data_IF_139623830801
#
_entry.id   IF_139623830801
#
_cell.length_a   1.000
_cell.length_b   1.000
_cell.length_c   1.000
_cell.angle_alpha   90.00
_cell.angle_beta   90.00
_cell.angle_gamma   90.00
#
_symmetry.space_group_name_H-M   'P 1'
#
loop_
_entity.id
_entity.type
_entity.pdbx_description
1 polymer ?
#
# COMPACT_ATOMS: atom_id res chain seq x y z
N UNK A 1 15.06 22.77 -61.37
CA UNK A 1 15.40 23.11 -59.93
C UNK A 1 14.01 22.98 -59.50
N UNK A 2 13.85 21.75 -58.73
CA UNK A 2 13.15 21.19 -57.71
C UNK A 2 13.24 20.69 -56.53
N UNK A 3 12.34 21.25 -55.60
CA UNK A 3 12.66 21.17 -53.86
C UNK A 3 12.15 19.26 -53.55
N UNK A 4 12.66 18.95 -52.66
CA UNK A 4 11.97 18.06 -52.37
C UNK A 4 10.99 17.96 -51.17
N UNK A 5 9.64 17.50 -51.02
CA UNK A 5 9.16 17.71 -49.79
C UNK A 5 9.77 16.24 -49.16
N UNK A 6 10.07 16.81 -47.67
CA UNK A 6 10.00 15.56 -46.88
C UNK A 6 8.53 15.67 -45.53
N UNK A 7 7.75 14.39 -46.70
CA UNK A 7 6.88 13.82 -45.14
C UNK A 7 6.77 13.11 -44.30
N UNK A 8 7.28 13.84 -43.25
CA UNK A 8 7.56 13.27 -42.16
C UNK A 8 6.61 12.17 -41.78
N UNK A 9 7.10 10.95 -41.41
CA UNK A 9 6.03 9.71 -41.42
C UNK A 9 5.30 9.97 -39.93
N UNK A 10 4.06 10.09 -40.03
CA UNK A 10 3.11 9.75 -38.80
C UNK A 10 2.98 8.37 -38.51
N UNK A 11 3.99 7.43 -38.50
CA UNK A 11 4.13 6.02 -38.01
C UNK A 11 5.06 5.90 -36.87
N UNK A 12 5.97 6.63 -36.39
CA UNK A 12 6.76 6.39 -35.35
C UNK A 12 6.30 6.90 -33.46
N UNK A 13 5.02 7.48 -33.90
CA UNK A 13 4.41 8.43 -32.91
C UNK A 13 3.34 7.18 -31.89
N UNK A 14 3.35 6.38 -33.12
CA UNK A 14 2.01 5.31 -32.46
C UNK A 14 2.91 4.40 -32.10
N UNK A 15 3.91 3.82 -32.22
CA UNK A 15 4.84 2.57 -32.12
C UNK A 15 5.34 2.57 -30.37
N UNK A 16 5.34 3.89 -30.27
CA UNK A 16 5.55 4.72 -29.02
C UNK A 16 4.77 4.50 -27.91
N UNK A 17 3.59 4.86 -28.19
CA UNK A 17 2.36 4.43 -27.47
C UNK A 17 2.06 2.77 -27.32
N UNK A 18 2.55 2.52 -28.33
CA UNK A 18 2.09 0.94 -27.88
C UNK A 18 3.09 0.37 -26.78
N UNK A 19 4.10 0.44 -26.85
CA UNK A 19 5.45 0.15 -25.78
C UNK A 19 5.05 0.72 -24.40
N UNK A 20 4.96 2.11 -24.54
CA UNK A 20 4.51 2.54 -23.03
C UNK A 20 3.19 1.87 -22.76
N UNK A 21 1.94 1.28 -23.48
CA UNK A 21 1.24 0.47 -22.52
C UNK A 21 1.39 -0.79 -22.37
N UNK A 22 2.33 -1.63 -23.28
CA UNK A 22 2.85 -3.10 -22.39
C UNK A 22 3.65 -2.75 -21.73
N UNK A 23 4.66 -2.02 -21.60
CA UNK A 23 5.53 -1.68 -20.18
C UNK A 23 4.90 -1.91 -18.93
N UNK A 24 3.34 -1.46 -18.84
CA UNK A 24 3.01 -0.76 -17.86
C UNK A 24 1.75 -1.89 -17.31
N UNK A 25 1.81 -2.75 -18.52
CA UNK A 25 0.95 -4.34 -17.80
C UNK A 25 2.68 -5.75 -17.50
N UNK A 26 3.16 -5.06 -17.84
CA UNK A 26 4.36 -6.39 -16.89
C UNK A 26 4.39 -6.18 -15.64
N UNK A 27 4.47 -5.08 -14.86
CA UNK A 27 4.89 -5.19 -13.53
C UNK A 27 3.31 -4.97 -13.21
N UNK A 28 2.43 -5.92 -13.58
CA UNK A 28 1.12 -6.44 -12.46
C UNK A 28 1.79 -7.49 -10.97
N UNK A 29 2.29 -6.24 -10.38
CA UNK A 29 2.53 -7.15 -8.76
C UNK A 29 1.00 -7.65 -8.55
N UNK A 30 1.18 -9.13 -8.07
CA UNK A 30 0.06 -9.80 -7.47
C UNK A 30 -0.73 -8.96 -6.51
N UNK A 31 -1.68 -8.66 -7.06
CA UNK A 31 -2.49 -7.88 -5.96
C UNK A 31 -3.18 -8.71 -5.51
N UNK A 32 -2.95 -8.98 -4.43
CA UNK A 32 -3.86 -9.62 -3.18
C UNK A 32 -5.68 -9.22 -3.48
N UNK A 33 -6.51 -9.97 -3.03
CA UNK A 33 -8.20 -9.34 -3.07
C UNK A 33 -8.23 -8.43 -2.34
N UNK A 34 -7.65 -9.21 -0.37
CA UNK A 34 -7.64 -7.92 0.36
C UNK A 34 -7.06 -6.62 0.03
N UNK A 35 -5.89 -6.54 -0.80
CA UNK A 35 -5.27 -5.85 -1.33
C UNK A 35 -5.68 -4.51 -2.19
N UNK A 36 -6.83 -5.15 -2.25
CA UNK A 36 -7.91 -4.17 -3.56
C UNK A 36 -7.94 -2.95 -3.10
N UNK A 37 -6.85 -1.76 -3.95
CA UNK A 37 -6.62 -0.38 -3.84
C UNK A 37 -7.53 0.38 -4.44
N UNK A 38 -8.73 -0.30 -4.50
CA UNK A 38 -10.00 0.61 -5.13
C UNK A 38 -10.51 1.72 -4.42
N UNK A 39 -10.34 2.00 -3.24
CA UNK A 39 -10.45 3.51 -2.27
C UNK A 39 -9.37 4.34 -2.56
N UNK A 40 -8.51 4.31 -3.15
CA UNK A 40 -7.72 4.91 -3.97
C UNK A 40 -8.03 5.80 -5.73
N UNK A 41 -8.61 4.62 -6.40
CA UNK A 41 -9.02 5.32 -7.65
C UNK A 41 -10.67 5.98 -7.17
N UNK A 42 -11.43 5.42 -6.38
CA UNK A 42 -12.95 6.46 -6.19
C UNK A 42 -12.74 7.45 -5.33
N UNK A 43 -13.68 7.74 -6.13
CA UNK A 43 -13.89 9.17 -5.41
C UNK A 43 -13.67 9.58 -3.92
N UNK A 44 -13.41 10.53 -3.18
CA UNK A 44 -13.43 10.61 -1.55
C UNK A 44 -15.15 10.63 -1.26
N UNK A 45 -15.53 9.60 -0.28
CA UNK A 45 -17.19 9.95 0.13
C UNK A 45 -17.09 10.55 1.37
N UNK A 46 -15.90 11.39 1.57
CA UNK A 46 -15.93 12.34 3.05
C UNK A 46 -16.54 12.86 3.07
N UNK A 47 -16.94 14.27 1.68
CA UNK A 47 -18.19 15.02 0.96
C UNK A 47 -19.18 14.56 1.39
N UNK A 48 -19.89 13.12 1.02
CA UNK A 48 -20.77 12.76 1.01
C UNK A 48 -21.29 12.44 2.55
N UNK A 49 -20.40 12.20 2.84
CA UNK A 49 -20.29 11.79 4.51
C UNK A 49 -20.59 12.83 5.59
N UNK A 50 -19.92 14.03 5.16
CA UNK A 50 -20.34 15.28 5.80
C UNK A 50 -21.64 15.75 5.38
N UNK A 51 -22.06 15.73 4.17
CA UNK A 51 -23.56 16.55 3.78
C UNK A 51 -24.05 15.53 4.38
N UNK A 52 -24.55 14.46 5.09
CA UNK A 52 -25.28 13.26 5.55
C UNK A 52 -25.38 13.70 6.94
N UNK A 53 -23.97 14.26 7.39
CA UNK A 53 -24.19 14.23 9.31
C UNK A 53 -24.67 15.99 8.88
N UNK A 54 -25.31 16.62 7.85
CA UNK A 54 -24.84 17.99 7.80
C UNK A 54 -26.75 17.81 7.85
N UNK A 55 -27.51 16.76 6.85
CA UNK A 55 -28.76 16.57 7.27
C UNK A 55 -29.07 15.78 8.58
N UNK A 56 -28.33 15.11 9.04
CA UNK A 56 -29.07 14.22 10.26
C UNK A 56 -29.06 16.02 11.12
N UNK A 57 -28.06 16.49 11.48
CA UNK A 57 -28.04 17.50 12.06
C UNK A 57 -28.93 18.51 12.08
N UNK A 58 -29.08 18.61 10.89
CA UNK A 58 -30.58 19.79 10.77
C UNK A 58 -31.94 18.68 10.97
N UNK A 59 -32.43 18.07 10.38
CA UNK A 59 -33.41 17.09 10.65
C UNK A 59 -33.85 16.96 12.54
N UNK A 60 -32.19 16.84 13.41
CA UNK A 60 -32.76 17.26 14.70
C UNK A 60 -32.53 18.58 15.37
N UNK A 61 -33.11 19.55 14.38
CA UNK A 61 -33.24 21.04 14.76
C UNK A 61 -35.05 21.15 14.63
N UNK A 62 -35.67 20.55 14.02
CA UNK A 62 -37.15 20.56 14.08
C UNK A 62 -37.82 20.62 15.08
N UNK A 63 -36.86 19.35 16.24
CA UNK A 63 -37.52 18.94 17.53
C UNK A 63 -37.16 19.35 18.41
N UNK A 64 -35.90 20.24 18.69
CA UNK A 64 -35.64 20.79 20.15
C UNK A 64 -35.15 22.24 19.89
N UNK A 65 -36.04 23.11 21.12
CA UNK A 65 -35.34 24.46 21.21
C UNK A 65 -34.09 24.46 21.55
N UNK A 66 -32.71 24.09 21.41
CA UNK A 66 -31.38 24.34 21.69
C UNK A 66 -30.32 24.84 20.63
N UNK A 67 -29.93 26.44 20.53
CA UNK A 67 -29.09 26.31 19.46
C UNK A 67 -27.85 25.81 20.30
N UNK A 68 -27.38 24.68 19.70
CA UNK A 68 -26.47 24.20 19.50
C UNK A 68 -25.46 25.01 17.87
N UNK A 69 -24.15 25.76 18.99
CA UNK A 69 -23.14 26.21 18.33
C UNK A 69 -22.39 25.03 17.44
N UNK A 70 -22.17 25.00 16.10
CA UNK A 70 -21.53 24.47 15.29
C UNK A 70 -20.31 24.61 15.39
N UNK A 71 -19.39 23.57 15.61
CA UNK A 71 -18.18 23.65 16.09
C UNK A 71 -17.31 23.59 14.23
N UNK A 72 -17.51 24.46 13.43
CA UNK A 72 -16.56 24.16 12.36
C UNK A 72 -15.38 25.00 12.84
N UNK A 73 -14.16 24.16 13.02
CA UNK A 73 -12.96 24.18 12.83
C UNK A 73 -12.58 24.70 11.45
N UNK A 74 -12.23 25.57 11.57
CA UNK A 74 -11.66 26.09 10.24
C UNK A 74 -9.96 25.55 9.70
N UNK A 75 -9.79 25.24 9.07
CA UNK A 75 -8.83 24.64 8.14
C UNK A 75 -7.00 25.57 9.07
N UNK A 76 -7.69 26.72 9.29
CA UNK A 76 -6.43 27.90 9.64
C UNK A 76 -6.42 27.64 10.96
N UNK A 77 -6.94 27.17 12.14
CA UNK A 77 -6.72 27.18 13.08
C UNK A 77 -5.62 26.44 13.42
N UNK A 78 -6.03 25.34 12.61
CA UNK A 78 -4.95 24.24 13.15
C UNK A 78 -3.00 24.23 12.86
N UNK A 79 -2.27 24.65 12.97
CA UNK A 79 -0.74 24.25 13.29
C UNK A 79 -0.45 23.21 12.62
N UNK A 80 0.17 23.24 11.44
CA UNK A 80 0.34 21.93 11.21
C UNK A 80 2.15 22.00 10.91
N UNK A 81 2.77 20.92 11.24
CA UNK A 81 4.51 20.26 11.27
C UNK A 81 4.51 19.91 9.75
N UNK A 82 4.44 20.83 8.57
CA UNK A 82 4.76 19.50 7.29
C UNK A 82 6.45 19.77 7.46
N UNK A 83 6.89 18.35 7.18
CA UNK A 83 8.06 17.61 7.54
C UNK A 83 8.25 17.66 5.95
N UNK A 84 9.28 18.32 4.78
CA UNK A 84 9.81 18.46 3.48
C UNK A 84 10.53 17.25 3.80
N UNK A 85 10.37 15.97 2.74
CA UNK A 85 11.56 14.51 2.59
C UNK A 85 12.37 15.30 1.65
N UNK A 86 13.89 15.27 2.17
CA UNK A 86 14.88 16.28 1.62
C UNK A 86 15.08 15.01 0.64
N UNK A 87 15.02 15.14 -0.81
CA UNK A 87 15.68 14.52 -1.34
C UNK A 87 16.98 14.36 -1.66
N UNK A 88 17.23 12.94 -1.35
CA UNK A 88 18.61 12.73 -1.88
C UNK A 88 19.28 13.52 -2.77
N UNK A 89 20.48 14.43 -2.37
CA UNK A 89 21.11 14.97 -3.55
C UNK A 89 22.59 13.78 -3.18
N UNK A 90 22.51 13.12 -4.55
CA UNK A 90 23.36 12.03 -4.99
C UNK A 90 24.77 12.06 -4.50
N UNK A 91 24.99 11.35 -3.29
CA UNK A 91 25.77 11.07 -2.65
C UNK A 91 26.18 9.98 -3.39
N UNK A 92 27.03 9.21 -4.29
CA UNK A 92 26.66 8.29 -4.31
C UNK A 92 28.04 7.50 -3.66
N UNK A 93 27.63 6.95 -2.38
CA UNK A 93 28.80 6.16 -1.62
C UNK A 93 28.83 5.27 -2.50
N UNK A 94 30.47 5.32 -3.24
CA UNK A 94 30.98 3.82 -4.12
C UNK A 94 31.09 3.14 -2.57
N UNK A 95 30.23 2.24 -2.39
CA UNK A 95 30.24 1.08 -1.62
C UNK A 95 31.48 -0.46 -2.48
N UNK A 96 32.23 -0.54 -2.00
CA UNK A 96 33.20 -1.51 -2.69
C UNK A 96 32.18 -2.46 -2.65
N UNK A 97 32.53 -2.70 -4.15
CA UNK A 97 31.83 -4.40 -4.96
C UNK A 97 31.70 -5.58 -4.02
N UNK A 98 31.41 -5.55 -2.84
CA UNK A 98 31.28 -6.50 -1.60
C UNK A 98 31.08 -8.01 -3.14
N UNK A 99 31.74 -9.07 -3.42
CA UNK A 99 31.26 -10.44 -3.89
C UNK A 99 29.91 -10.73 -3.60
N UNK A 100 28.69 -10.53 -4.24
CA UNK A 100 27.45 -11.08 -3.80
C UNK A 100 27.39 -12.69 -4.08
N UNK A 101 28.32 -13.16 -2.82
CA UNK A 101 27.53 -14.65 -2.23
C UNK A 101 26.16 -14.49 -2.61
N UNK A 102 25.80 -15.51 -3.11
CA UNK A 102 23.89 -15.33 -3.33
C UNK A 102 24.22 -16.48 -1.83
N UNK A 103 24.28 -15.59 -0.48
CA UNK A 103 23.52 -16.15 0.73
C UNK A 103 21.93 -16.44 0.17
N UNK A 104 21.67 -17.43 0.89
CA UNK A 104 20.07 -17.98 -0.08
C UNK A 104 19.69 -17.34 1.49
N UNK A 105 19.31 -16.05 1.57
CA UNK A 105 18.34 -15.57 2.31
C UNK A 105 16.99 -15.69 2.18
N UNK A 106 16.56 -16.62 1.89
CA UNK A 106 15.16 -17.30 2.00
C UNK A 106 14.96 -18.12 2.66
N UNK A 107 15.99 -18.80 3.47
CA UNK A 107 15.77 -19.40 5.16
C UNK A 107 14.93 -19.19 5.48
N UNK A 108 14.43 -18.35 6.15
CA UNK A 108 13.34 -18.09 6.75
C UNK A 108 12.12 -17.07 5.97
N UNK A 109 10.91 -17.66 5.93
CA UNK A 109 9.84 -16.63 5.39
C UNK A 109 9.47 -15.32 5.75
N UNK A 110 9.98 -14.85 6.59
CA UNK A 110 10.38 -13.27 6.86
C UNK A 110 11.32 -12.46 6.15
N UNK A 111 12.46 -13.13 5.80
CA UNK A 111 13.31 -13.25 5.21
C UNK A 111 13.58 -13.13 3.79
N UNK A 112 12.62 -14.04 2.88
CA UNK A 112 12.51 -13.69 1.97
C UNK A 112 12.25 -12.16 1.38
N UNK A 113 13.25 -12.39 -0.22
CA UNK A 113 12.99 -10.74 -0.82
C UNK A 113 11.63 -11.04 -1.76
N UNK A 114 11.21 -9.87 -1.85
CA UNK A 114 9.85 -10.03 -3.30
C UNK A 114 10.25 -10.65 -4.24
N UNK A 115 10.64 -11.55 -4.45
CA UNK A 115 10.55 -12.09 -5.61
C UNK A 115 9.77 -11.65 -7.33
N UNK A 116 10.18 -11.56 -7.96
CA UNK A 116 10.31 -11.10 -9.54
C UNK A 116 8.79 -11.66 -9.86
N UNK A 117 8.53 -12.72 -10.05
CA UNK A 117 7.97 -13.98 -10.44
C UNK A 117 6.66 -13.74 -9.97
N UNK A 118 4.94 -13.60 -10.12
CA UNK A 118 4.16 -13.73 -9.53
C UNK A 118 3.75 -14.57 -8.72
N UNK A 119 3.71 -15.79 -8.94
CA UNK A 119 3.79 -17.38 -8.65
C UNK A 119 4.86 -17.78 -7.15
N UNK A 120 5.54 -16.99 -7.28
CA UNK A 120 7.10 -16.79 -5.97
C UNK A 120 6.21 -16.49 -5.33
N UNK A 121 5.68 -15.18 -5.49
CA UNK A 121 4.84 -14.16 -4.02
C UNK A 121 3.35 -14.95 -3.52
N UNK A 122 2.87 -15.33 -4.32
CA UNK A 122 1.68 -16.08 -3.82
C UNK A 122 2.27 -17.27 -2.92
N UNK A 123 3.05 -17.94 -3.29
CA UNK A 123 3.85 -19.22 -2.63
C UNK A 123 4.70 -18.64 -1.27
N UNK A 124 5.30 -17.67 -1.52
CA UNK A 124 5.57 -17.31 -0.38
C UNK A 124 4.78 -16.50 0.73
N UNK A 125 3.34 -15.95 0.37
CA UNK A 125 2.47 -14.97 1.30
C UNK A 125 1.60 -16.86 2.16
N UNK A 126 1.39 -17.76 0.85
CA UNK A 126 0.87 -19.11 2.10
C UNK A 126 1.61 -19.43 2.88
N UNK A 127 2.87 -19.61 2.51
CA UNK A 127 4.10 -20.25 3.96
C UNK A 127 3.66 -19.12 5.05
N UNK A 128 3.71 -18.06 4.60
CA UNK A 128 4.27 -17.26 5.84
C UNK A 128 2.69 -17.32 6.78
N UNK A 129 1.56 -17.29 5.71
CA UNK A 129 0.19 -17.71 6.61
C UNK A 129 0.11 -19.12 7.31
N UNK A 130 0.61 -20.20 6.37
CA UNK A 130 0.53 -21.30 7.28
C UNK A 130 1.62 -21.18 8.50
N UNK A 131 2.49 -20.61 8.83
CA UNK A 131 3.91 -20.21 9.69
C UNK A 131 2.91 -19.41 10.95
N UNK A 132 2.28 -18.68 10.91
CA UNK A 132 1.36 -17.56 11.66
C UNK A 132 0.31 -18.61 12.36
N UNK A 133 -0.51 -19.20 11.09
CA UNK A 133 -1.45 -19.98 11.51
C UNK A 133 -1.00 -21.43 12.98
N UNK A 134 0.58 -21.85 12.01
CA UNK A 134 1.18 -22.87 13.33
C UNK A 134 0.92 -22.04 14.39
N UNK A 135 1.81 -20.80 14.70
CA UNK A 135 2.28 -20.05 15.98
C UNK A 135 0.78 -19.52 16.34
N UNK A 136 0.01 -19.58 15.81
CA UNK A 136 -1.43 -19.83 16.82
C UNK A 136 -1.95 -21.18 16.99
N UNK A 137 -2.02 -22.13 16.49
CA UNK A 137 -1.92 -23.38 17.33
C UNK A 137 -1.23 -23.92 18.38
N UNK A 138 -0.62 -23.71 18.20
CA UNK A 138 0.99 -23.46 19.52
C UNK A 138 0.90 -22.31 20.68
N UNK A 139 0.19 -21.55 20.48
CA UNK A 139 -0.30 -20.35 21.70
C UNK A 139 -1.76 -20.94 22.29
N UNK A 140 -3.03 -21.88 21.26
CA UNK A 140 -3.98 -22.24 22.00
C UNK A 140 -3.65 -23.55 22.72
N UNK A 141 -2.65 -24.25 22.42
CA UNK A 141 -2.19 -24.84 23.14
C UNK A 141 -1.59 -25.17 24.29
N UNK A 142 -0.76 -23.94 24.35
CA UNK A 142 0.07 -23.49 25.88
C UNK A 142 -1.20 -22.48 26.68
N UNK A 143 -2.09 -21.69 25.84
CA UNK A 143 -3.35 -21.41 26.50
C UNK A 143 -4.23 -22.37 27.22
N UNK A 144 -4.42 -23.25 27.14
CA UNK A 144 -5.72 -24.37 27.65
C UNK A 144 -4.38 -25.01 28.41
N UNK A 145 -3.56 -24.95 28.71
CA UNK A 145 -2.56 -25.34 29.63
C UNK A 145 -2.19 -24.48 31.39
N UNK A 146 -2.67 -22.94 30.86
CA UNK A 146 -2.83 -22.32 31.35
C UNK A 146 -1.63 -21.31 31.40
N UNK A 147 -0.12 -21.83 30.37
CA UNK A 147 0.98 -21.22 30.20
C UNK A 147 1.00 -19.67 28.93
N UNK A 148 0.56 -19.06 30.19
CA UNK A 148 -0.16 -17.20 29.31
C UNK A 148 1.10 -16.53 29.13
N UNK A 149 2.26 -16.98 29.72
CA UNK A 149 3.38 -16.23 28.83
C UNK A 149 3.84 -17.02 27.80
N UNK A 150 4.31 -18.17 27.44
CA UNK A 150 4.03 -18.85 26.14
C UNK A 150 3.30 -18.51 25.29
N UNK A 151 2.45 -18.47 25.64
CA UNK A 151 1.29 -18.47 24.97
C UNK A 151 0.54 -17.13 23.81
N UNK A 152 1.36 -15.80 24.89
CA UNK A 152 1.10 -14.49 24.80
C UNK A 152 2.83 -14.64 23.38
N UNK A 153 3.93 -14.82 23.77
CA UNK A 153 5.00 -15.04 22.73
C UNK A 153 4.65 -15.73 21.41
N UNK A 154 4.07 -17.02 21.42
CA UNK A 154 3.53 -17.55 19.97
C UNK A 154 2.61 -16.78 19.58
N UNK A 155 1.14 -15.94 20.30
CA UNK A 155 0.40 -15.42 19.44
C UNK A 155 1.27 -14.09 18.69
N UNK A 156 2.30 -13.71 19.39
CA UNK A 156 2.97 -12.39 19.45
C UNK A 156 3.99 -12.71 17.69
N UNK A 157 4.12 -14.05 17.74
CA UNK A 157 4.94 -14.49 16.65
C UNK A 157 3.75 -15.14 15.27
N UNK A 158 2.68 -15.00 15.39
CA UNK A 158 1.76 -15.31 15.11
C UNK A 158 1.03 -14.40 14.23
N UNK A 159 1.26 -12.83 14.26
CA UNK A 159 0.66 -11.34 14.41
C UNK A 159 1.35 -11.24 12.77
#
# INVERSE_FOLDING_TARGET
>A
MSLPNKMVDKKEENDTRISLETENQENSIYQHPEANESFLENHSTVKEVIECLEMIEEANKTDSSRKHKKSTLDIKDLNFLVTRRILPNSAVFRRNKTRKVPVNTNQLTFMRQVDPDPDDRILARKQREEVAETFRRMGNFEYRKLNYGLAKDYYTKGL
#
